data_IF_627302452080
#
_entry.id   IF_627302452080
#
_cell.length_a   1.000
_cell.length_b   1.000
_cell.length_c   1.000
_cell.angle_alpha   90.00
_cell.angle_beta   90.00
_cell.angle_gamma   90.00
#
_symmetry.space_group_name_H-M   'P 1'
#
loop_
_entity.id
_entity.type
_entity.pdbx_description
1 polymer ?
#
# COMPACT_ATOMS: atom_id res chain seq x y z
N UNK A 1 -3.32 -2.54 22.92
CA UNK A 1 -2.87 -4.09 22.69
C UNK A 1 -1.12 -3.96 22.27
N UNK A 2 -0.36 -4.50 22.70
CA UNK A 2 0.83 -4.35 22.18
C UNK A 2 0.89 -4.85 21.17
N UNK A 3 1.90 -4.46 19.81
CA UNK A 3 1.69 -5.20 18.39
C UNK A 3 3.31 -5.22 18.12
N UNK A 4 4.04 -5.23 19.33
CA UNK A 4 5.48 -5.70 19.18
C UNK A 4 6.01 -5.30 17.76
N UNK A 5 6.18 -4.30 17.42
CA UNK A 5 6.82 -3.21 16.12
C UNK A 5 7.74 -2.93 16.51
N UNK A 6 8.38 -2.45 17.79
CA UNK A 6 9.37 -1.18 18.22
C UNK A 6 10.35 -1.99 18.00
N UNK A 7 11.38 -1.30 17.01
CA UNK A 7 12.55 -2.22 16.59
C UNK A 7 12.44 -2.60 15.29
N UNK A 8 11.39 -3.41 14.55
CA UNK A 8 11.09 -3.96 13.78
C UNK A 8 11.63 -2.46 12.44
N UNK A 9 11.89 -3.22 11.37
CA UNK A 9 12.79 -2.41 10.27
C UNK A 9 11.23 -2.60 8.89
N UNK A 10 10.98 -1.45 8.75
CA UNK A 10 9.78 -1.30 8.11
C UNK A 10 10.29 -0.64 6.79
N UNK A 11 9.85 -1.36 5.16
CA UNK A 11 10.05 -0.30 4.05
C UNK A 11 8.41 -0.83 3.61
N UNK A 12 7.96 1.10 3.57
CA UNK A 12 6.68 1.45 2.62
C UNK A 12 6.89 1.57 1.42
N UNK A 13 6.37 1.36 0.50
CA UNK A 13 6.54 1.99 -1.04
C UNK A 13 5.64 2.78 -1.18
N UNK A 14 5.46 3.91 -1.59
CA UNK A 14 4.79 4.90 -2.21
C UNK A 14 4.15 5.97 -0.67
N UNK A 15 5.00 5.72 0.70
CA UNK A 15 5.02 6.24 1.92
C UNK A 15 5.17 7.76 1.42
N UNK A 16 5.29 8.96 0.61
CA UNK A 16 5.31 10.09 0.92
C UNK A 16 4.16 11.05 1.04
N UNK A 17 3.00 10.58 0.47
CA UNK A 17 1.71 10.79 0.94
C UNK A 17 0.49 9.65 0.94
N UNK A 18 -0.74 10.10 1.22
CA UNK A 18 -2.15 9.27 1.76
C UNK A 18 -1.83 8.39 2.35
N UNK A 19 -2.47 7.10 2.54
CA UNK A 19 -2.47 6.06 3.03
C UNK A 19 -0.58 5.54 3.19
N UNK A 20 0.14 5.13 2.40
CA UNK A 20 1.41 5.27 2.58
C UNK A 20 2.16 6.03 3.56
N UNK A 21 2.00 7.44 3.57
CA UNK A 21 2.31 8.21 4.36
C UNK A 21 1.60 8.04 6.31
N UNK A 22 0.21 7.81 6.45
CA UNK A 22 -0.30 7.50 7.24
C UNK A 22 0.09 6.03 8.25
N UNK A 23 0.31 5.20 7.24
CA UNK A 23 1.48 3.77 7.39
C UNK A 23 2.47 3.92 8.25
N UNK A 24 3.00 5.39 7.30
CA UNK A 24 4.74 5.39 7.48
C UNK A 24 4.70 5.90 9.12
N UNK A 25 3.61 7.14 9.06
CA UNK A 25 3.43 7.83 10.88
C UNK A 25 2.98 6.66 11.60
N UNK A 26 2.07 6.20 11.37
CA UNK A 26 1.54 4.53 12.13
C UNK A 26 2.60 3.54 12.73
N UNK A 27 3.76 3.06 11.73
CA UNK A 27 4.71 2.08 12.35
C UNK A 27 5.62 3.27 13.01
N UNK A 28 6.03 3.96 12.91
CA UNK A 28 7.18 4.99 13.49
C UNK A 28 6.23 5.19 15.02
N UNK A 29 5.02 5.59 15.37
CA UNK A 29 4.40 5.82 16.33
C UNK A 29 4.62 4.69 17.12
N UNK A 30 4.50 3.09 16.75
CA UNK A 30 4.71 1.85 17.38
C UNK A 30 6.64 1.29 17.55
N UNK A 31 7.37 3.01 17.41
CA UNK A 31 8.47 2.61 17.35
C UNK A 31 9.63 1.48 16.41
N UNK A 32 9.12 1.47 14.98
CA UNK A 32 9.71 1.08 14.19
C UNK A 32 10.62 2.03 13.59
N UNK A 33 12.43 1.45 12.96
CA UNK A 33 12.47 2.14 12.11
C UNK A 33 12.25 2.38 10.87
N UNK A 34 11.59 3.15 10.19
CA UNK A 34 10.41 3.49 9.15
C UNK A 34 11.82 3.85 8.12
N UNK A 35 11.63 3.42 6.60
CA UNK A 35 11.79 3.64 5.35
C UNK A 35 10.79 3.58 4.40
N UNK A 36 10.83 4.90 3.80
CA UNK A 36 9.54 5.29 2.92
C UNK A 36 10.21 5.38 1.46
N UNK A 37 9.93 4.55 0.30
CA UNK A 37 10.50 4.95 -0.82
C UNK A 37 9.16 5.44 -1.62
N UNK A 38 9.20 6.51 -2.48
CA UNK A 38 8.67 6.99 -3.60
C UNK A 38 9.67 7.93 -5.04
N UNK A 39 8.62 8.38 -5.95
CA UNK A 39 9.27 8.78 -6.53
C UNK A 39 9.66 10.41 -6.88
N UNK A 40 8.62 11.23 -6.54
CA UNK A 40 8.84 12.79 -6.17
C UNK A 40 9.95 12.98 -4.76
N UNK A 41 10.97 14.11 -4.77
CA UNK A 41 11.74 14.26 -3.94
C UNK A 41 10.90 15.21 -3.15
N UNK A 42 10.09 16.08 -4.17
CA UNK A 42 9.12 16.83 -2.87
C UNK A 42 8.36 16.62 -1.36
N UNK A 43 7.53 15.48 -2.35
CA UNK A 43 6.95 15.02 -1.41
C UNK A 43 7.98 14.16 0.00
N UNK A 44 9.11 13.44 -0.16
CA UNK A 44 9.82 13.01 0.35
C UNK A 44 10.55 14.20 1.63
N UNK A 45 10.59 15.45 1.06
CA UNK A 45 11.70 15.78 2.07
C UNK A 45 10.53 16.57 3.16
N UNK A 46 8.83 16.70 2.17
CA UNK A 46 7.98 17.11 3.15
C UNK A 46 7.52 16.49 4.42
N UNK A 47 7.81 14.85 3.96
CA UNK A 47 7.94 13.77 4.78
C UNK A 47 9.10 13.50 5.74
N UNK A 48 9.99 13.86 5.66
CA UNK A 48 11.20 13.80 6.09
C UNK A 48 11.25 15.61 7.35
N UNK A 49 10.78 16.48 6.84
CA UNK A 49 10.35 17.50 7.62
C UNK A 49 9.63 17.11 9.17
N UNK A 50 8.28 16.65 8.42
CA UNK A 50 7.28 16.30 9.23
C UNK A 50 7.79 15.38 10.80
N UNK A 51 8.56 14.37 10.05
CA UNK A 51 9.43 13.53 10.94
C UNK A 51 10.28 13.83 11.89
N UNK A 52 11.10 14.63 11.46
CA UNK A 52 11.84 15.40 12.06
C UNK A 52 11.63 16.31 13.19
N UNK A 53 9.88 17.19 12.81
CA UNK A 53 9.63 17.46 14.52
C UNK A 53 8.94 16.59 14.98
N UNK A 54 8.59 15.25 15.08
CA UNK A 54 7.99 14.42 16.09
C UNK A 54 9.10 14.28 16.54
N UNK A 55 10.32 14.07 16.34
CA UNK A 55 11.88 13.40 16.90
C UNK A 55 11.72 11.73 16.71
N UNK A 56 10.96 11.47 15.38
CA UNK A 56 10.94 10.02 14.61
C UNK A 56 12.17 10.14 12.94
N UNK A 57 12.96 9.10 13.35
CA UNK A 57 13.91 9.02 12.46
C UNK A 57 13.02 8.34 10.85
N UNK A 58 13.39 9.03 10.26
CA UNK A 58 12.57 8.40 8.99
C UNK A 58 13.92 8.54 7.75
N UNK A 59 14.22 7.19 7.08
CA UNK A 59 14.79 7.13 5.75
C UNK A 59 13.73 7.44 4.62
N UNK A 60 14.28 7.89 3.30
CA UNK A 60 13.62 8.59 2.41
C UNK A 60 14.34 8.00 1.09
N UNK A 61 14.00 7.56 0.12
CA UNK A 61 14.95 7.04 -0.90
C UNK A 61 13.55 7.44 -2.26
N UNK A 62 14.12 8.67 -3.38
CA UNK A 62 13.64 8.89 -4.40
C UNK A 62 13.90 7.82 -5.43
N UNK A 63 12.94 7.06 -5.60
CA UNK A 63 13.52 5.78 -6.67
C UNK A 63 12.11 5.35 -7.38
N UNK A 64 12.17 4.75 -8.92
CA UNK A 64 11.07 4.24 -9.61
C UNK A 64 10.96 2.95 -9.66
N UNK A 65 9.81 2.33 -8.77
CA UNK A 65 9.81 1.05 -8.33
C UNK A 65 8.94 0.40 -9.42
N UNK A 66 8.84 0.89 -10.50
CA UNK A 66 8.58 0.20 -11.75
C UNK A 66 9.86 -0.31 -12.33
N UNK A 67 10.99 0.10 -12.27
CA UNK A 67 12.33 -0.24 -12.52
C UNK A 67 12.95 -1.09 -11.66
N UNK A 68 13.20 -2.50 -12.08
CA UNK A 68 14.28 -3.69 -10.97
C UNK A 68 15.26 -3.13 -10.66
N UNK A 69 15.89 -2.28 -11.47
CA UNK A 69 17.07 -1.79 -10.77
C UNK A 69 16.88 -0.69 -9.89
N UNK A 70 15.68 -0.09 -9.94
CA UNK A 70 15.44 0.77 -8.94
C UNK A 70 15.10 0.25 -7.55
N UNK A 71 14.18 -0.84 -7.58
CA UNK A 71 13.77 -2.02 -6.31
C UNK A 71 15.30 -2.65 -5.97
N UNK A 72 15.94 -2.87 -6.89
CA UNK A 72 17.67 -2.83 -6.09
C UNK A 72 18.81 -2.54 -5.62
N UNK A 73 18.30 -0.98 -5.93
CA UNK A 73 18.90 -0.03 -5.49
C UNK A 73 18.20 0.61 -4.03
N UNK A 74 16.98 0.25 -3.89
CA UNK A 74 16.27 0.84 -2.98
C UNK A 74 16.59 -0.15 -1.46
N UNK A 75 16.25 -1.36 -1.87
CA UNK A 75 16.43 -2.32 -1.24
C UNK A 75 17.97 -2.19 -0.27
N UNK A 76 18.95 -2.39 -1.53
CA UNK A 76 20.42 -2.23 -0.96
C UNK A 76 20.82 -1.07 0.00
N UNK A 77 20.18 -0.21 -0.54
CA UNK A 77 20.33 1.07 0.55
C UNK A 77 19.86 0.84 2.15
N UNK A 78 18.73 0.33 2.10
CA UNK A 78 17.84 -0.06 2.83
C UNK A 78 18.64 -0.60 3.86
N UNK A 79 18.84 -2.21 3.48
CA UNK A 79 19.77 -2.76 3.92
C UNK A 79 20.95 -2.41 4.50
N UNK A 80 21.80 -1.63 3.84
CA UNK A 80 23.33 -0.44 4.30
C UNK A 80 22.71 -0.47 5.72
N UNK A 81 21.87 0.29 5.52
CA UNK A 81 21.11 1.81 6.63
C UNK A 81 20.96 0.89 7.92
N UNK A 82 19.83 -0.23 7.84
CA UNK A 82 18.99 -0.65 8.72
C UNK A 82 19.71 -2.25 9.14
N UNK A 83 20.60 -2.84 8.26
CA UNK A 83 21.33 -4.70 8.39
C UNK A 83 20.24 -5.54 8.06
N UNK A 84 19.03 -5.35 8.21
CA UNK A 84 18.26 -6.27 7.58
C UNK A 84 16.51 -5.49 7.39
N UNK A 85 15.63 -6.24 6.72
CA UNK A 85 14.16 -5.90 6.88
C UNK A 85 13.43 -6.87 7.36
N UNK A 86 12.43 -6.54 7.84
CA UNK A 86 11.44 -7.23 8.18
C UNK A 86 10.27 -7.26 8.48
N UNK A 87 9.67 -5.80 7.99
CA UNK A 87 8.07 -5.51 6.79
C UNK A 87 8.17 -5.14 5.82
N UNK A 88 7.42 -5.66 4.83
CA UNK A 88 7.34 -4.71 3.33
C UNK A 88 5.95 -3.98 3.94
N UNK A 89 5.24 -3.06 3.41
CA UNK A 89 4.39 -2.35 2.98
C UNK A 89 4.14 -1.79 1.60
N UNK A 90 3.45 -2.44 0.62
CA UNK A 90 3.35 -2.20 -0.39
C UNK A 90 1.97 -1.44 -0.67
N UNK A 91 2.19 -0.06 -0.93
CA UNK A 91 1.20 1.18 -1.11
C UNK A 91 1.55 1.94 -2.59
N UNK A 92 2.71 1.87 -3.37
CA UNK A 92 2.87 2.60 -4.29
C UNK A 92 2.16 2.06 -5.87
N UNK A 93 1.75 3.53 -6.60
CA UNK A 93 0.85 3.09 -7.90
C UNK A 93 0.14 3.47 -7.78
N UNK A 94 -0.68 3.39 -8.80
CA UNK A 94 -2.00 4.12 -9.23
C UNK A 94 -3.01 3.44 -10.26
N UNK A 95 -4.17 2.78 -9.36
CA UNK A 95 -5.06 2.33 -10.55
C UNK A 95 -5.79 3.50 -10.77
N UNK A 96 -5.23 3.40 -12.21
CA UNK A 96 -6.05 4.52 -13.18
C UNK A 96 -7.58 4.27 -13.21
N UNK A 97 -8.29 4.98 -13.70
CA UNK A 97 -9.38 5.09 -14.12
C UNK A 97 -10.01 5.66 -15.80
N UNK A 98 -10.58 5.25 -16.62
CA UNK A 98 -10.67 5.22 -18.16
C UNK A 98 -11.99 5.30 -18.56
N UNK A 99 -12.26 5.88 -19.20
CA UNK A 99 -14.00 5.92 -20.04
C UNK A 99 -13.98 4.85 -20.80
N UNK A 100 -14.84 4.36 -20.72
CA UNK A 100 -15.06 2.93 -21.66
C UNK A 100 -15.19 3.10 -23.13
N UNK A 101 -15.34 4.62 -23.76
CA UNK A 101 -15.70 4.54 -24.85
C UNK A 101 -14.06 5.03 -25.42
N UNK A 102 -13.00 5.07 -24.57
CA UNK A 102 -11.42 5.52 -24.73
C UNK A 102 -10.39 4.55 -24.79
N UNK A 103 -11.11 3.37 -24.38
CA UNK A 103 -10.34 2.17 -23.50
C UNK A 103 -9.85 1.99 -24.34
N UNK A 104 -8.33 1.95 -24.63
CA UNK A 104 -7.70 0.88 -25.24
C UNK A 104 -6.48 -0.10 -24.73
N UNK A 105 -6.31 -1.31 -25.30
CA UNK A 105 -5.33 -2.38 -25.00
C UNK A 105 -4.02 -1.21 -24.08
N UNK A 106 -3.90 -0.03 -25.02
CA UNK A 106 -2.51 -0.07 -23.91
C UNK A 106 -2.66 0.53 -22.56
N UNK A 107 -4.07 1.23 -22.14
CA UNK A 107 -4.48 1.51 -20.97
C UNK A 107 -4.23 0.55 -19.98
N UNK A 108 -4.55 -0.89 -20.45
CA UNK A 108 -4.32 -2.20 -19.61
C UNK A 108 -2.79 -2.63 -19.55
N UNK A 109 -1.83 -2.14 -20.38
CA UNK A 109 -0.28 -2.38 -20.04
C UNK A 109 -0.04 -1.17 -19.21
N UNK A 110 -0.14 -0.28 -19.35
CA UNK A 110 -0.22 1.08 -18.61
C UNK A 110 -1.03 0.82 -17.02
N UNK A 111 -1.83 0.93 -16.75
CA UNK A 111 -2.23 0.14 -16.12
C UNK A 111 -1.61 -0.92 -15.29
N UNK A 112 -1.32 -1.92 -15.48
CA UNK A 112 0.01 -2.58 -14.63
C UNK A 112 1.01 -2.23 -14.46
N UNK A 113 1.86 -1.75 -16.11
CA UNK A 113 3.03 -0.97 -15.27
C UNK A 113 2.93 -0.01 -14.15
N UNK A 114 2.03 1.10 -13.66
CA UNK A 114 1.78 1.59 -13.20
C UNK A 114 1.48 1.51 -11.46
N UNK A 115 0.90 0.21 -11.63
CA UNK A 115 0.51 -0.41 -10.11
C UNK A 115 1.05 -2.05 -9.71
N UNK A 116 0.93 -2.88 -10.57
CA UNK A 116 1.26 -4.61 -10.47
C UNK A 116 2.74 -4.35 -10.45
N UNK A 117 3.28 -3.19 -11.18
CA UNK A 117 5.24 -3.65 -11.00
C UNK A 117 5.67 -3.62 -10.16
N UNK A 118 5.46 -2.08 -9.70
CA UNK A 118 6.05 -1.63 -8.72
C UNK A 118 5.66 -2.58 -7.35
N UNK A 119 4.80 -3.63 -7.08
CA UNK A 119 4.26 -4.41 -5.80
C UNK A 119 4.83 -5.85 -6.36
N UNK A 120 4.84 -5.90 -7.46
CA UNK A 120 6.15 -7.29 -8.21
C UNK A 120 7.43 -7.22 -7.66
N UNK A 121 7.84 -6.28 -8.48
CA UNK A 121 9.72 -5.82 -7.99
C UNK A 121 10.04 -5.85 -6.53
N UNK A 122 9.20 -4.84 -5.55
CA UNK A 122 9.53 -5.26 -4.03
C UNK A 122 9.38 -5.88 -3.76
N UNK A 123 8.20 -7.19 -3.72
CA UNK A 123 8.18 -7.97 -3.04
C UNK A 123 9.09 -9.43 -3.04
N UNK A 124 9.39 -9.76 -4.62
CA UNK A 124 10.35 -10.21 -4.63
C UNK A 124 11.65 -9.68 -4.55
N UNK A 125 12.26 -8.43 -4.27
CA UNK A 125 13.35 -7.99 -3.19
C UNK A 125 13.28 -8.34 -1.52
N UNK A 126 12.18 -8.09 -1.50
CA UNK A 126 11.80 -8.33 0.07
C UNK A 126 11.96 -9.93 0.49
N UNK A 127 11.47 -10.26 -0.42
CA UNK A 127 11.70 -12.56 -0.07
C UNK A 127 12.52 -12.67 -0.52
N UNK A 128 13.95 -11.93 -1.38
CA UNK A 128 15.15 -12.26 -1.54
C UNK A 128 15.93 -11.88 -0.30
N UNK A 129 15.58 -10.44 -0.03
CA UNK A 129 15.94 -10.47 1.71
C UNK A 129 15.77 -11.10 2.81
N UNK A 130 14.35 -11.62 3.18
CA UNK A 130 13.91 -12.72 3.64
C UNK A 130 14.66 -14.30 3.79
N UNK A 131 14.79 -14.43 2.20
CA UNK A 131 15.67 -15.90 2.31
C UNK A 131 16.90 -16.04 2.92
N UNK A 132 17.73 -14.69 2.36
CA UNK A 132 19.20 -14.53 2.91
C UNK A 132 19.24 -14.48 4.74
N UNK A 133 18.50 -13.66 5.23
CA UNK A 133 18.29 -13.83 6.71
C UNK A 133 18.17 -15.19 7.27
N UNK A 134 17.22 -15.70 6.14
CA UNK A 134 16.85 -17.39 7.16
C UNK A 134 18.33 -18.24 7.19
N UNK A 135 18.82 -18.21 5.78
CA UNK A 135 19.86 -18.73 5.70
C UNK A 135 20.97 -18.29 6.57
N UNK A 136 21.21 -17.27 6.75
CA UNK A 136 22.46 -16.76 8.13
C UNK A 136 21.31 -17.03 9.52
N UNK A 137 20.24 -17.93 9.57
CA UNK A 137 19.74 -18.35 10.68
C UNK A 137 18.66 -17.55 11.69
N UNK A 138 18.07 -16.55 10.84
CA UNK A 138 16.89 -15.55 11.68
C UNK A 138 16.04 -16.28 11.62
N UNK A 139 15.11 -16.32 12.88
CA UNK A 139 13.98 -16.96 13.57
C UNK A 139 12.81 -15.53 13.48
N UNK A 140 13.26 -14.37 12.82
CA UNK A 140 11.89 -13.52 13.51
C UNK A 140 10.85 -13.55 12.13
N UNK A 141 10.09 -13.16 12.91
CA UNK A 141 8.52 -12.76 11.85
C UNK A 141 8.80 -12.15 10.69
N UNK A 142 8.50 -12.58 9.48
CA UNK A 142 8.43 -11.46 8.32
C UNK A 142 7.71 -11.17 7.82
N UNK A 143 7.12 -10.41 6.85
CA UNK A 143 5.70 -9.57 6.65
C UNK A 143 5.74 -8.82 5.87
N UNK A 144 4.25 -9.62 4.58
CA UNK A 144 3.77 -8.43 3.66
C UNK A 144 2.86 -8.06 3.90
N UNK A 145 2.59 -6.41 3.49
CA UNK A 145 0.97 -6.12 3.68
C UNK A 145 0.94 -5.36 2.27
N UNK A 146 0.25 -5.77 1.72
CA UNK A 146 -0.17 -5.12 -0.12
C UNK A 146 -1.38 -4.36 0.26
N UNK A 147 -1.45 -2.64 0.21
CA UNK A 147 -2.32 -2.28 -0.11
C UNK A 147 -3.21 -2.08 -1.60
N UNK A 148 -3.96 -2.89 -1.74
CA UNK A 148 -4.55 -2.71 -3.37
C UNK A 148 -5.56 -2.49 -3.66
N UNK A 149 -6.84 -2.46 -3.17
CA UNK A 149 -8.07 -1.88 -3.60
C UNK A 149 -9.02 -2.18 -3.74
N UNK A 150 -10.24 -1.96 -3.51
CA UNK A 150 -11.40 -2.80 -3.80
C UNK A 150 -11.93 -3.21 -5.29
N UNK A 151 -11.72 -2.51 -6.25
CA UNK A 151 -11.57 -2.43 -7.82
C UNK A 151 -11.16 -4.20 -8.42
N UNK A 152 -9.96 -4.75 -7.41
CA UNK A 152 -9.70 -6.09 -7.76
C UNK A 152 -10.99 -7.61 -7.73
N UNK A 153 -11.93 -6.86 -6.40
CA UNK A 153 -12.60 -7.88 -6.73
C UNK A 153 -13.91 -7.27 -7.13
N UNK A 154 -14.50 -6.10 -7.28
CA UNK A 154 -15.28 -5.62 -7.19
C UNK A 154 -14.94 -4.63 -8.65
N UNK A 155 -16.19 -5.15 -9.88
CA UNK A 155 -15.84 -4.75 -11.08
C UNK A 155 -16.63 -3.18 -11.46
N UNK A 156 -16.19 -2.12 -11.82
CA UNK A 156 -16.44 -1.02 -12.12
C UNK A 156 -16.02 -0.55 -13.97
N UNK A 157 -17.08 -0.69 -14.40
CA UNK A 157 -16.98 -0.45 -15.78
C UNK A 157 -15.87 0.65 -16.44
N UNK A 158 -15.82 1.57 -15.68
CA UNK A 158 -14.80 2.90 -15.72
C UNK A 158 -13.63 2.94 -15.37
N UNK A 159 -13.32 1.68 -14.61
CA UNK A 159 -11.89 1.19 -14.19
C UNK A 159 -11.76 0.03 -14.38
N UNK A 160 -11.85 -0.93 -15.59
CA UNK A 160 -11.36 -2.21 -15.85
C UNK A 160 -9.80 -2.12 -15.91
N UNK A 161 -9.47 -1.21 -16.39
CA UNK A 161 -7.80 -1.34 -16.62
C UNK A 161 -7.08 -1.73 -15.25
N UNK A 162 -7.82 -0.86 -14.02
CA UNK A 162 -6.92 -0.79 -12.60
C UNK A 162 -7.61 -1.48 -12.19
N UNK A 163 -8.48 -2.30 -12.05
CA UNK A 163 -9.15 -3.32 -11.44
C UNK A 163 -8.53 -4.70 -12.13
N UNK A 164 -7.94 -4.72 -13.53
CA UNK A 164 -7.59 -5.77 -13.80
C UNK A 164 -6.19 -5.32 -12.94
N UNK A 165 -5.38 -4.87 -12.79
CA UNK A 165 -4.12 -4.62 -12.13
C UNK A 165 -4.31 -4.94 -10.52
N UNK A 166 -5.60 -4.62 -9.84
CA UNK A 166 -5.77 -4.61 -8.49
C UNK A 166 -6.39 -5.99 -8.14
N UNK A 167 -6.76 -7.16 -9.59
CA UNK A 167 -6.98 -8.38 -9.48
C UNK A 167 -5.64 -9.19 -9.54
N UNK A 168 -5.13 -8.78 -10.51
CA UNK A 168 -3.41 -9.47 -10.33
C UNK A 168 -2.62 -9.38 -9.53
N UNK A 169 -2.89 -8.35 -8.71
CA UNK A 169 -2.09 -8.08 -7.15
C UNK A 169 -3.22 -9.55 -6.27
N UNK A 170 -4.08 -9.05 -6.11
CA UNK A 170 -4.65 -10.09 -5.63
C UNK A 170 -4.83 -11.64 -5.52
N UNK A 171 -4.30 -12.07 -6.82
CA UNK A 171 -4.17 -13.52 -7.39
C UNK A 171 -2.61 -13.87 -6.86
N UNK A 172 -1.51 -12.54 -7.04
CA UNK A 172 -0.29 -13.18 -6.45
C UNK A 172 -0.08 -12.76 -5.10
N UNK A 173 -0.75 -12.02 -4.02
CA UNK A 173 -0.72 -11.91 -2.85
C UNK A 173 -1.24 -13.47 -2.35
N UNK A 174 -2.25 -14.26 -3.14
CA UNK A 174 -2.69 -15.59 -2.78
C UNK A 174 -1.68 -16.53 -2.77
N UNK A 175 -1.01 -16.27 -3.87
CA UNK A 175 -0.18 -17.80 -4.61
C UNK A 175 1.42 -16.92 -3.50
N UNK A 176 1.29 -15.98 -3.11
CA UNK A 176 2.80 -16.00 -2.72
C UNK A 176 2.46 -16.48 -1.26
N UNK A 177 1.72 -15.89 -0.92
CA UNK A 177 1.20 -16.43 0.44
C UNK A 177 1.28 -17.91 0.80
N UNK A 178 0.66 -18.38 0.04
CA UNK A 178 0.73 -20.37 -0.12
C UNK A 178 2.13 -20.40 -0.40
N UNK A 179 3.14 -20.38 -1.07
CA UNK A 179 4.15 -20.72 -1.39
C UNK A 179 5.41 -20.24 -0.22
N UNK A 180 5.35 -19.47 0.57
CA UNK A 180 6.19 -18.93 1.89
C UNK A 180 5.67 -19.21 2.99
N UNK A 181 4.39 -19.50 3.03
CA UNK A 181 4.11 -19.67 4.74
C UNK A 181 4.71 -20.77 5.46
N UNK A 182 5.28 -21.83 4.87
CA UNK A 182 5.99 -22.86 5.55
C UNK A 182 7.46 -22.17 5.31
N UNK A 183 8.11 -21.33 4.86
CA UNK A 183 9.03 -20.26 5.27
C UNK A 183 8.98 -18.77 6.91
N UNK A 184 7.68 -19.13 7.40
CA UNK A 184 7.35 -18.03 8.45
C UNK A 184 7.65 -16.94 7.77
N UNK A 185 7.15 -16.55 6.66
CA UNK A 185 6.86 -15.30 6.13
C UNK A 185 4.83 -14.77 5.70
N UNK A 186 4.38 -14.07 6.53
CA UNK A 186 2.96 -13.97 5.95
C UNK A 186 3.15 -12.77 5.22
N UNK A 187 2.04 -12.69 4.12
CA UNK A 187 1.56 -12.37 2.62
C UNK A 187 0.33 -11.49 3.04
N UNK A 188 0.05 -10.63 3.55
CA UNK A 188 -2.06 -10.32 3.63
C UNK A 188 -1.75 -9.06 2.85
N UNK A 189 -3.19 -8.76 2.52
CA UNK A 189 -3.76 -7.88 1.19
C UNK A 189 -4.97 -6.50 2.17
N UNK A 190 -5.12 -5.60 1.89
CA UNK A 190 -6.07 -5.02 2.22
C UNK A 190 -6.64 -3.87 1.29
N UNK A 191 -7.70 -4.28 0.61
CA UNK A 191 -8.65 -3.54 -0.38
C UNK A 191 -8.96 -2.31 0.20
N UNK A 192 -8.69 -0.83 0.13
CA UNK A 192 -8.95 0.04 1.08
C UNK A 192 -10.47 0.27 0.12
N UNK A 193 -11.84 1.03 -0.10
CA UNK A 193 -12.80 1.35 -1.15
C UNK A 193 -12.04 3.36 -0.85
N UNK A 194 -13.09 4.01 -0.53
CA UNK A 194 -13.14 5.39 -0.55
C UNK A 194 -12.39 5.87 0.40
N UNK A 195 -11.40 6.19 0.24
CA UNK A 195 -10.28 7.00 1.45
C UNK A 195 -10.43 8.04 1.15
N UNK A 196 -10.18 9.30 2.26
CA UNK A 196 -9.69 10.75 2.17
C UNK A 196 -8.55 10.92 2.29
N UNK A 197 -8.11 11.03 0.79
CA UNK A 197 -6.65 11.69 0.46
C UNK A 197 -6.50 12.61 -1.15
N UNK A 198 -5.54 13.16 -0.57
CA UNK A 198 -5.00 14.39 -1.47
C UNK A 198 -5.46 13.82 -2.95
N UNK A 199 -5.37 12.51 -3.46
CA UNK A 199 -6.06 12.22 -4.62
C UNK A 199 -7.44 12.07 -4.60
N UNK A 200 -8.41 11.93 -3.94
CA UNK A 200 -9.50 11.80 -3.41
C UNK A 200 -10.23 13.01 -3.83
N UNK A 201 -9.66 13.92 -3.05
CA UNK A 201 -9.97 15.61 -3.03
C UNK A 201 -9.53 15.86 -4.21
N UNK A 202 -8.57 16.03 -4.86
CA UNK A 202 -8.34 16.20 -6.15
C UNK A 202 -9.46 15.09 -7.59
N UNK A 203 -10.49 14.22 -7.58
CA UNK A 203 -10.69 13.60 -7.66
C UNK A 203 -12.26 14.29 -7.74
N UNK A 204 -12.65 14.47 -6.21
CA UNK A 204 -13.99 15.20 -5.84
C UNK A 204 -14.19 16.85 -6.28
N UNK A 205 -12.97 17.24 -6.65
CA UNK A 205 -12.61 18.66 -7.29
C UNK A 205 -12.95 18.49 -9.10
N UNK A 206 -12.06 17.45 -9.61
CA UNK A 206 -12.95 17.25 -10.86
C UNK A 206 -14.03 16.87 -10.68
N UNK A 207 -15.10 16.16 -10.68
CA UNK A 207 -16.24 15.92 -9.87
C UNK A 207 -17.47 17.26 -10.40
N UNK A 208 -17.10 17.80 -9.23
CA UNK A 208 -17.89 18.93 -8.87
C UNK A 208 -17.52 19.99 -9.99
N UNK A 209 -16.55 20.25 -10.93
CA UNK A 209 -16.33 20.84 -11.79
C UNK A 209 -17.31 20.31 -13.09
N UNK A 210 -17.10 19.49 -13.47
CA UNK A 210 -17.67 18.61 -14.41
C UNK A 210 -19.21 18.10 -14.68
N UNK A 211 -19.35 17.65 -13.31
CA UNK A 211 -21.21 17.94 -12.82
C UNK A 211 -21.75 19.13 -12.73
N UNK A 212 -21.14 20.11 -12.80
CA UNK A 212 -21.71 21.56 -12.52
C UNK A 212 -21.97 21.79 -10.83
N UNK A 213 -21.30 20.98 -9.89
CA UNK A 213 -21.94 21.04 -8.55
C UNK A 213 -20.60 21.56 -7.91
N UNK A 214 -20.73 21.46 -6.12
CA UNK A 214 -19.60 21.92 -5.30
C UNK A 214 -18.86 20.55 -5.07
N UNK A 215 -18.23 20.27 -4.51
CA UNK A 215 -17.02 19.64 -4.39
C UNK A 215 -17.93 18.96 -2.80
N UNK A 216 -18.78 19.81 -2.17
CA UNK A 216 -19.19 19.31 -0.54
C UNK A 216 -20.29 18.35 -1.03
N UNK A 217 -21.06 18.97 -2.48
CA UNK A 217 -22.33 18.05 -2.98
C UNK A 217 -21.89 16.77 -3.52
N UNK A 218 -20.67 16.45 -4.10
CA UNK A 218 -20.15 15.76 -4.51
C UNK A 218 -19.83 14.47 -3.11
N UNK A 219 -19.03 15.03 -2.25
CA UNK A 219 -18.50 14.43 -1.48
C UNK A 219 -19.81 13.66 -0.49
N UNK A 220 -21.17 14.73 -0.01
CA UNK A 220 -22.24 14.19 0.60
C UNK A 220 -22.78 13.02 -0.22
N UNK A 221 -22.94 13.06 -1.81
CA UNK A 221 -23.28 12.11 -2.49
C UNK A 221 -22.65 10.61 -2.22
N UNK A 222 -21.39 10.98 -2.01
CA UNK A 222 -20.78 9.51 -1.99
C UNK A 222 -20.76 8.95 -0.67
N UNK A 223 -20.46 10.09 0.35
CA UNK A 223 -20.76 9.39 1.62
C UNK A 223 -22.08 8.37 2.28
N UNK A 224 -23.58 9.10 1.56
CA UNK A 224 -24.74 8.87 1.26
C UNK A 224 -24.84 7.45 0.29
N UNK A 225 -23.48 7.26 -0.62
CA UNK A 225 -23.52 5.69 -1.06
C UNK A 225 -23.10 4.61 0.05
N UNK A 226 -22.37 4.89 0.90
CA UNK A 226 -21.86 4.06 1.88
C UNK A 226 -22.13 3.47 2.82
N UNK A 227 -22.76 2.33 2.91
CA UNK A 227 -23.24 2.03 4.70
C UNK A 227 -22.79 2.50 5.92
N UNK A 228 -22.00 2.90 5.94
CA UNK A 228 -21.21 3.58 6.81
C UNK A 228 -20.89 4.85 6.63
N UNK A 229 -21.84 6.17 5.93
CA UNK A 229 -22.31 6.95 5.69
C UNK A 229 -20.98 8.14 5.67
N UNK A 230 -19.97 7.62 5.37
CA UNK A 230 -18.51 8.48 5.11
C UNK A 230 -17.47 7.73 4.42
N UNK A 231 -16.50 8.59 3.95
CA UNK A 231 -15.10 7.99 3.64
C UNK A 231 -14.58 7.48 4.85
N UNK A 232 -13.57 6.17 4.31
CA UNK A 232 -12.43 6.21 5.32
C UNK A 232 -11.52 6.85 5.45
N UNK A 233 -11.04 7.02 6.38
CA UNK A 233 -9.63 8.26 7.07
C UNK A 233 -8.70 6.93 6.78
N UNK A 234 -7.17 7.70 6.13
CA UNK A 234 -6.03 7.38 5.58
C UNK A 234 -5.80 5.98 7.08
N UNK A 235 -5.63 6.66 8.44
CA UNK A 235 -4.85 6.41 9.42
C UNK A 235 -6.01 4.83 9.99
N UNK A 236 -6.94 4.82 9.40
CA UNK A 236 -8.10 3.55 9.26
C UNK A 236 -7.36 2.34 8.55
N UNK A 237 -6.71 2.43 7.52
CA UNK A 237 -6.18 1.61 6.50
C UNK A 237 -4.71 0.81 7.42
N UNK A 238 -4.45 2.08 7.66
CA UNK A 238 -2.71 1.82 8.69
C UNK A 238 -3.00 1.12 9.88
N UNK A 239 -3.92 1.36 10.47
CA UNK A 239 -3.87 0.76 11.62
C UNK A 239 -4.19 -1.01 11.46
N UNK A 240 -4.87 -1.16 10.26
CA UNK A 240 -5.23 -2.32 9.97
C UNK A 240 -3.80 -2.97 8.89
N UNK A 241 -2.93 -2.37 8.98
CA UNK A 241 -1.56 -2.57 7.98
C UNK A 241 -0.44 -3.25 9.44
N UNK A 242 -0.97 -2.08 10.71
CA UNK A 242 0.01 -2.44 11.62
C UNK A 242 -0.35 -3.95 12.07
N UNK A 243 -1.81 -4.09 12.54
CA UNK A 243 -1.77 -5.37 12.90
C UNK A 243 -1.39 -6.76 11.93
N UNK A 244 -1.76 -6.39 10.76
CA UNK A 244 -1.49 -7.74 9.19
C UNK A 244 -0.17 -7.80 9.91
N UNK A 245 1.20 -6.75 9.81
CA UNK A 245 2.44 -6.64 9.90
C UNK A 245 2.96 -7.27 10.90
N UNK A 246 2.23 -6.94 12.21
CA UNK A 246 2.32 -7.30 13.68
C UNK A 246 2.69 -9.04 13.49
N UNK A 247 3.40 -9.29 14.80
CA UNK A 247 3.21 -10.82 15.27
C UNK A 247 1.73 -11.16 15.98
N UNK A 248 0.87 -10.65 15.90
CA UNK A 248 -0.40 -10.27 16.74
C UNK A 248 -1.07 -10.86 15.27
N UNK A 249 -0.84 -11.01 14.21
CA UNK A 249 -1.51 -11.66 12.87
C UNK A 249 -0.71 -12.97 12.97
N UNK A 250 0.07 -14.05 13.48
CA UNK A 250 1.28 -15.37 13.50
C UNK A 250 -0.13 -16.03 12.64
N UNK A 251 -1.02 -16.02 12.63
CA UNK A 251 -1.91 -17.44 12.19
C UNK A 251 -2.57 -16.45 10.92
N UNK A 252 -2.45 -15.16 10.64
CA UNK A 252 -3.00 -14.45 9.46
C UNK A 252 -1.99 -14.68 7.86
N UNK A 253 -2.34 -15.31 7.11
CA UNK A 253 -1.37 -15.43 5.41
C UNK A 253 -2.78 -15.70 4.55
N UNK A 254 -2.35 -14.77 3.57
CA UNK A 254 -2.98 -15.15 2.55
C UNK A 254 -4.46 -14.55 2.25
N UNK A 255 -4.84 -13.38 4.09
CA UNK A 255 -6.38 -13.18 3.51
C UNK A 255 -6.40 -11.59 2.92
N UNK A 256 -7.18 -10.96 3.23
CA UNK A 256 -7.35 -9.81 1.81
C UNK A 256 -8.92 -9.32 2.86
N UNK A 257 -8.51 -8.14 3.19
CA UNK A 257 -9.48 -7.61 3.88
C UNK A 257 -10.32 -6.12 3.30
N UNK A 258 -11.20 -6.37 2.87
CA UNK A 258 -12.05 -5.16 2.26
C UNK A 258 -11.89 -4.08 3.28
N UNK A 259 -12.11 -3.11 3.36
CA UNK A 259 -12.14 -1.70 4.12
C UNK A 259 -13.15 -0.60 3.15
N UNK A 260 -13.87 -1.12 2.54
CA UNK A 260 -15.13 -0.70 1.83
C UNK A 260 -16.22 0.44 2.49
N UNK A 261 -16.20 0.07 3.89
CA UNK A 261 -17.74 0.70 4.48
C UNK A 261 -18.99 0.57 4.35
N UNK A 262 -18.62 -1.72 4.05
CA UNK A 262 -19.75 -2.51 3.81
C UNK A 262 -20.34 -2.14 2.92
N UNK A 263 -20.15 -1.41 1.64
CA UNK A 263 -20.16 -0.91 0.49
C UNK A 263 -20.36 -2.30 -0.73
N UNK A 264 -19.53 -3.34 -0.12
CA UNK A 264 -19.77 -4.43 -0.67
C UNK A 264 -19.61 -5.82 0.10
N UNK A 265 -20.79 -6.43 0.74
CA UNK A 265 -20.94 -7.36 1.93
C UNK A 265 -20.27 -8.69 0.72
N UNK A 266 -19.42 -9.55 1.13
CA UNK A 266 -18.98 -10.57 0.67
C UNK A 266 -19.46 -11.47 1.74
N UNK A 267 -19.67 -12.59 1.35
CA UNK A 267 -19.54 -14.02 2.55
C UNK A 267 -18.04 -14.77 2.55
#
# INVERSE_FOLDING_TARGET
MDLHLHGKRVIITGGSKGIGLACARAFAAEGAQVAIVSRDPAHLEAARAEFAQRGWPLLAHARDLASSAGCEQAMASLEEQFGALDILVNCAGAAKKYPLQTLEPANFHEALHAKFTPYLNMQHQALRSFARQRAAGAQEDKAIVNIIGIGGRHVMANHLAGGLANAALLFLNAGLANAHAASGIRINAINPGLTLTSRTEQTLAFEAEHGQSSVQAVLKAKEAALPIGRLAQPEEIADVALFLASPRASYVTGAVIDMDGGLHPSL
#
